data_IF_290074464794
#
_entry.id   IF_290074464794
#
_cell.length_a   1.000
_cell.length_b   1.000
_cell.length_c   1.000
_cell.angle_alpha   90.00
_cell.angle_beta   90.00
_cell.angle_gamma   90.00
#
_symmetry.space_group_name_H-M   'P 1'
#
loop_
_entity.id
_entity.type
_entity.pdbx_description
1 polymer ?
#
# COMPACT_ATOMS: atom_id res chain seq x y z
N UNK A 1 -7.46 -19.57 6.12
CA UNK A 1 -7.87 -18.15 6.29
C UNK A 1 -7.10 -17.08 6.83
N UNK A 2 -5.67 -17.57 7.53
CA UNK A 2 -4.33 -16.97 8.61
C UNK A 2 -3.81 -16.90 7.30
N UNK A 3 -3.61 -17.57 6.31
CA UNK A 3 -2.84 -17.14 5.11
C UNK A 3 -2.37 -16.07 4.31
N UNK A 4 -4.20 -15.66 3.75
CA UNK A 4 -4.39 -14.19 2.99
C UNK A 4 -3.28 -13.08 3.51
N UNK A 5 -2.90 -12.91 4.87
CA UNK A 5 -2.53 -11.51 5.49
C UNK A 5 -0.96 -11.72 4.55
N UNK A 6 -0.35 -12.68 5.05
CA UNK A 6 0.97 -13.16 4.76
C UNK A 6 1.09 -13.05 3.34
N UNK A 7 0.54 -13.10 2.36
CA UNK A 7 0.35 -13.43 1.17
C UNK A 7 0.38 -11.72 0.76
N UNK A 8 -0.65 -10.88 1.07
CA UNK A 8 -0.36 -9.56 0.69
C UNK A 8 0.93 -8.68 1.36
N UNK A 9 1.34 -8.66 2.37
CA UNK A 9 2.42 -8.83 2.87
C UNK A 9 3.46 -8.83 1.72
N UNK A 10 3.73 -10.01 1.40
CA UNK A 10 5.06 -10.71 0.78
C UNK A 10 4.85 -9.83 -0.69
N UNK A 11 3.34 -10.15 -1.20
CA UNK A 11 3.22 -8.95 -2.29
C UNK A 11 3.56 -7.42 -2.33
N UNK A 12 2.97 -6.58 -1.82
CA UNK A 12 3.68 -5.63 -1.11
C UNK A 12 4.83 -5.41 -1.23
N UNK A 13 6.08 -6.32 -0.90
CA UNK A 13 7.63 -6.54 -0.27
C UNK A 13 7.81 -6.39 -1.61
N UNK A 14 7.44 -7.25 -2.88
CA UNK A 14 8.00 -7.91 -4.05
C UNK A 14 7.61 -6.90 -5.16
N UNK A 15 6.33 -5.94 -4.91
CA UNK A 15 5.97 -5.11 -5.52
C UNK A 15 7.02 -3.68 -5.53
N UNK A 16 7.10 -3.15 -4.43
CA UNK A 16 8.47 -2.28 -4.13
C UNK A 16 9.73 -2.34 -4.71
N UNK A 17 10.19 -3.79 -4.14
CA UNK A 17 11.43 -4.26 -5.09
C UNK A 17 11.35 -4.27 -6.53
N UNK A 18 10.44 -4.74 -7.41
CA UNK A 18 10.20 -4.50 -8.74
C UNK A 18 9.99 -3.13 -9.30
N UNK A 19 9.94 -2.31 -8.34
CA UNK A 19 9.98 -0.55 -8.69
C UNK A 19 11.39 -0.06 -8.57
N UNK A 20 12.90 -0.55 -8.23
CA UNK A 20 14.28 -0.40 -8.17
C UNK A 20 14.62 -0.54 -9.56
N UNK A 21 14.25 -1.67 -10.18
CA UNK A 21 15.08 -2.55 -11.48
C UNK A 21 13.80 -1.26 -12.93
N UNK A 22 12.77 -0.59 -12.57
CA UNK A 22 11.94 -0.05 -13.42
C UNK A 22 12.30 1.42 -13.08
N UNK A 23 13.02 1.66 -11.84
CA UNK A 23 13.31 2.91 -11.98
C UNK A 23 14.49 3.08 -12.84
N UNK A 24 15.48 2.44 -12.63
CA UNK A 24 16.72 2.18 -13.38
C UNK A 24 16.89 2.02 -14.54
N UNK A 25 15.51 1.37 -15.18
CA UNK A 25 15.42 1.32 -16.73
C UNK A 25 15.24 2.67 -17.17
N UNK A 26 14.32 3.10 -17.08
CA UNK A 26 13.62 4.18 -17.28
C UNK A 26 14.81 5.61 -16.76
N UNK A 27 15.42 5.54 -16.02
CA UNK A 27 16.60 6.52 -15.85
C UNK A 27 17.34 6.08 -17.03
N UNK A 28 18.00 5.39 -17.12
CA UNK A 28 18.81 4.60 -18.13
C UNK A 28 18.81 4.58 -19.58
N UNK A 29 17.67 3.97 -19.79
CA UNK A 29 17.52 4.15 -21.36
C UNK A 29 16.28 4.75 -22.15
N UNK A 30 16.07 6.00 -21.01
CA UNK A 30 15.02 6.43 -20.88
C UNK A 30 15.30 7.81 -21.96
N UNK A 31 14.06 8.17 -23.53
CA UNK A 31 14.41 9.22 -24.00
C UNK A 31 14.67 10.75 -23.29
N UNK A 32 14.44 12.32 -24.18
CA UNK A 32 14.62 13.06 -23.71
C UNK A 32 13.22 13.31 -22.71
N UNK A 33 13.88 13.72 -21.55
CA UNK A 33 13.32 14.02 -20.14
C UNK A 33 12.76 12.73 -19.63
N UNK A 34 13.61 11.96 -19.39
CA UNK A 34 13.92 10.33 -19.32
C UNK A 34 13.47 10.81 -17.35
N UNK A 35 14.30 11.39 -16.81
CA UNK A 35 14.15 12.33 -15.22
C UNK A 35 12.88 12.38 -15.03
N UNK A 36 11.99 13.31 -15.86
CA UNK A 36 10.75 13.33 -15.83
C UNK A 36 9.88 12.21 -15.79
N UNK A 37 10.00 11.53 -16.70
CA UNK A 37 9.22 10.03 -16.78
C UNK A 37 9.12 9.11 -16.12
N UNK A 38 10.51 8.65 -15.48
CA UNK A 38 11.00 8.36 -14.42
C UNK A 38 10.43 8.70 -13.27
N UNK A 39 10.26 9.84 -12.77
CA UNK A 39 9.75 10.72 -11.50
C UNK A 39 7.96 10.01 -11.44
N UNK A 40 7.60 10.37 -12.54
CA UNK A 40 6.19 10.24 -12.77
C UNK A 40 5.87 8.70 -12.34
N UNK A 41 6.62 7.84 -13.58
CA UNK A 41 6.25 6.79 -13.09
C UNK A 41 6.06 6.19 -11.33
N UNK A 42 7.59 7.03 -10.87
CA UNK A 42 7.51 6.34 -9.48
C UNK A 42 6.70 6.89 -8.21
N UNK A 43 6.27 7.91 -9.03
CA UNK A 43 5.24 8.78 -7.90
C UNK A 43 3.49 7.95 -8.16
N UNK A 44 3.44 7.58 -9.48
CA UNK A 44 2.12 6.79 -9.95
C UNK A 44 2.17 6.21 -9.14
N UNK A 45 3.21 4.66 -9.21
CA UNK A 45 3.32 3.20 -8.65
C UNK A 45 3.15 3.35 -6.99
N UNK A 46 3.92 4.46 -6.34
CA UNK A 46 3.98 4.62 -5.17
C UNK A 46 3.04 4.98 -4.76
N UNK A 47 2.18 6.25 -5.25
CA UNK A 47 0.57 6.29 -4.75
C UNK A 47 -0.35 4.91 -4.37
N UNK A 48 -0.20 3.97 -5.58
CA UNK A 48 -0.95 2.55 -5.54
C UNK A 48 -0.14 2.08 -4.48
N UNK A 49 1.09 1.76 -4.10
CA UNK A 49 1.67 0.98 -2.83
C UNK A 49 1.28 1.27 -1.43
N UNK A 50 0.97 3.07 -1.55
CA UNK A 50 0.76 3.42 -0.27
C UNK A 50 -0.53 2.92 0.12
N UNK A 51 -1.46 2.86 -0.82
CA UNK A 51 -2.97 2.59 -0.28
C UNK A 51 -2.92 1.07 -0.49
N UNK A 52 -2.41 0.11 -1.16
CA UNK A 52 -2.00 -1.20 -0.37
C UNK A 52 -1.75 -1.12 1.06
N UNK A 53 -0.75 -0.38 1.54
CA UNK A 53 -0.36 -0.58 2.94
C UNK A 53 -1.38 -0.24 3.99
N UNK A 54 -2.13 1.06 3.32
CA UNK A 54 -3.50 1.56 4.30
C UNK A 54 -3.86 0.00 4.41
N UNK A 55 -4.30 -0.45 3.12
CA UNK A 55 -5.18 -1.74 3.33
C UNK A 55 -4.53 -2.90 4.19
N UNK A 56 -3.42 -3.03 4.18
CA UNK A 56 -2.88 -4.18 5.10
C UNK A 56 -3.15 -3.34 6.68
N UNK A 57 -2.73 -2.08 7.03
CA UNK A 57 -2.78 -1.45 8.35
C UNK A 57 -4.53 -1.50 8.92
N UNK A 58 -5.43 -1.54 8.60
CA UNK A 58 -7.01 -1.42 8.12
C UNK A 58 -7.11 -2.87 8.42
N UNK A 59 -6.64 -4.06 7.88
CA UNK A 59 -7.16 -5.17 8.16
C UNK A 59 -6.81 -5.76 9.39
N UNK A 60 -5.99 -5.39 9.92
CA UNK A 60 -5.36 -5.58 11.57
C UNK A 60 -5.78 -5.29 12.49
N UNK A 61 -7.11 -4.44 12.41
CA UNK A 61 -8.10 -4.31 12.91
C UNK A 61 -9.12 -5.10 12.83
N UNK A 62 -9.72 -5.87 13.90
CA UNK A 62 -10.44 -6.79 14.31
C UNK A 62 -11.79 -6.43 14.12
N UNK A 63 -12.62 -6.80 13.99
CA UNK A 63 -13.97 -6.67 13.64
C UNK A 63 -14.80 -6.42 14.37
N UNK A 64 -14.33 -7.18 15.85
CA UNK A 64 -14.70 -6.93 17.18
C UNK A 64 -14.42 -6.20 17.98
N UNK A 65 -13.21 -5.51 17.78
CA UNK A 65 -12.97 -4.22 18.07
C UNK A 65 -13.89 -3.31 17.82
N UNK A 66 -14.15 -2.63 16.64
CA UNK A 66 -14.69 -1.90 15.85
C UNK A 66 -16.59 -2.01 16.21
N UNK A 67 -16.87 -3.27 16.68
CA UNK A 67 -17.91 -3.24 17.18
C UNK A 67 -18.07 -2.75 18.63
N UNK A 68 -17.57 -3.26 19.66
CA UNK A 68 -17.14 -2.78 20.99
C UNK A 68 -16.95 -1.52 21.30
N UNK A 69 -16.29 -0.52 20.19
CA UNK A 69 -16.37 1.14 20.56
C UNK A 69 -17.32 1.52 19.86
N UNK A 70 -18.37 0.98 18.93
CA UNK A 70 -19.43 1.30 18.58
C UNK A 70 -20.47 1.43 19.52
N UNK A 71 -20.68 0.40 20.25
CA UNK A 71 -21.47 -0.19 21.65
C UNK A 71 -21.15 1.12 22.33
N UNK A 72 -19.72 1.16 22.54
CA UNK A 72 -19.73 1.76 23.99
C UNK A 72 -19.71 3.71 23.74
N UNK A 73 -19.58 3.81 22.32
CA UNK A 73 -20.39 5.15 21.95
C UNK A 73 -21.60 5.22 21.97
N UNK A 74 -22.54 4.23 21.83
CA UNK A 74 -24.09 4.15 21.77
C UNK A 74 -24.78 4.36 23.34
N UNK A 75 -23.75 3.83 24.54
CA UNK A 75 -24.05 3.53 26.43
C UNK A 75 -23.31 4.76 26.41
N UNK A 76 -22.86 6.02 25.65
CA UNK A 76 -22.18 7.24 26.78
C UNK A 76 -23.06 8.27 26.37
N UNK A 77 -23.96 8.22 25.01
CA UNK A 77 -25.37 9.66 24.78
C UNK A 77 -26.54 8.62 25.54
N UNK A 78 -26.65 7.67 26.06
CA UNK A 78 -28.10 7.04 27.15
C UNK A 78 -27.75 7.81 28.51
#
# INVERSE_FOLDING_TARGET
MYLLPRFISLFFFFWEVMLIPMYFIIAIWGHENKNYAAMKFFIFTQVTGMLMLVSILVWHIPITSIWIIQLKYEDLFR
#
